data_IF_447700249038
#
_entry.id   IF_447700249038
#
_cell.length_a   1.000
_cell.length_b   1.000
_cell.length_c   1.000
_cell.angle_alpha   90.00
_cell.angle_beta   90.00
_cell.angle_gamma   90.00
#
_symmetry.space_group_name_H-M   'P 1'
#
loop_
_entity.id
_entity.type
_entity.pdbx_description
1 polymer ?
#
# COMPACT_ATOMS: atom_id res chain seq x y z
N UNK A 1 33.79 -14.26 -12.90
CA UNK A 1 32.50 -14.23 -13.34
C UNK A 1 31.43 -14.78 -12.11
N UNK A 2 30.42 -13.29 -11.92
CA UNK A 2 29.48 -13.79 -10.84
C UNK A 2 28.19 -12.25 -11.95
N UNK A 3 27.31 -13.17 -12.25
CA UNK A 3 26.20 -12.73 -12.72
C UNK A 3 25.32 -11.84 -12.06
N UNK A 4 24.47 -10.88 -12.74
CA UNK A 4 23.55 -10.70 -13.10
C UNK A 4 23.06 -9.80 -11.25
N UNK A 5 23.42 -8.96 -10.91
CA UNK A 5 22.21 -7.54 -10.18
C UNK A 5 21.07 -7.54 -11.51
N UNK A 6 20.18 -8.13 -11.44
CA UNK A 6 18.83 -7.80 -11.72
C UNK A 6 18.31 -7.17 -11.34
N UNK A 7 18.41 -6.23 -11.08
CA UNK A 7 17.57 -5.21 -10.32
C UNK A 7 16.13 -4.86 -11.28
N UNK A 8 15.24 -5.06 -10.63
CA UNK A 8 14.09 -5.31 -11.31
C UNK A 8 14.22 -3.17 -11.93
N UNK A 9 14.59 -2.89 -13.02
CA UNK A 9 14.49 -2.14 -13.92
C UNK A 9 13.39 -1.99 -14.11
N UNK A 10 12.56 -0.77 -13.38
CA UNK A 10 11.28 -0.06 -14.07
C UNK A 10 12.11 0.60 -15.34
N UNK A 11 11.94 -0.28 -16.40
CA UNK A 11 11.26 0.46 -18.08
C UNK A 11 10.73 1.75 -17.91
N UNK A 12 11.76 3.21 -18.13
CA UNK A 12 11.31 3.89 -18.44
C UNK A 12 10.33 4.03 -19.27
N UNK A 13 9.32 3.62 -19.44
CA UNK A 13 8.31 3.53 -20.40
C UNK A 13 7.76 4.81 -21.09
N UNK A 14 7.90 4.95 -22.03
CA UNK A 14 7.18 6.52 -22.47
C UNK A 14 6.17 6.79 -22.12
N UNK A 15 5.71 8.26 -22.55
CA UNK A 15 4.17 8.67 -22.29
C UNK A 15 3.01 8.18 -23.54
N UNK A 16 3.57 7.07 -24.06
CA UNK A 16 2.41 6.44 -24.89
C UNK A 16 2.05 5.15 -24.14
N UNK A 17 2.54 4.97 -23.02
CA UNK A 17 2.17 3.63 -22.50
C UNK A 17 0.86 3.87 -21.02
N UNK A 18 0.97 5.03 -20.44
CA UNK A 18 0.27 5.64 -19.69
C UNK A 18 -1.26 6.19 -20.42
N UNK A 19 -1.18 5.88 -21.91
CA UNK A 19 -2.34 6.24 -22.43
C UNK A 19 -3.30 5.22 -22.91
N UNK A 20 -2.71 3.84 -22.08
CA UNK A 20 -3.84 2.70 -22.67
C UNK A 20 -4.33 1.98 -21.45
N UNK A 21 -3.54 1.99 -19.86
CA UNK A 21 -3.98 1.37 -18.77
C UNK A 21 -5.00 2.63 -18.12
N UNK A 22 -6.27 1.70 -17.34
CA UNK A 22 -6.79 2.71 -16.66
C UNK A 22 -6.25 3.42 -15.36
N UNK A 23 -6.72 4.02 -15.29
CA UNK A 23 -6.22 4.89 -13.51
C UNK A 23 -5.71 3.76 -12.54
N UNK A 24 -7.62 2.90 -12.43
CA UNK A 24 -7.22 1.71 -11.60
C UNK A 24 -6.38 0.82 -12.08
N UNK A 25 -5.86 0.43 -12.89
CA UNK A 25 -4.65 -0.90 -13.33
C UNK A 25 -3.10 0.25 -13.57
N UNK A 26 -3.27 1.18 -13.44
CA UNK A 26 -1.79 2.14 -13.13
C UNK A 26 -1.86 2.09 -11.21
N UNK A 27 -2.81 2.28 -10.62
CA UNK A 27 -2.81 2.07 -9.03
C UNK A 27 -2.60 0.85 -8.82
N UNK A 28 -3.22 -0.13 -9.30
CA UNK A 28 -3.38 -1.96 -8.58
C UNK A 28 -1.61 -1.75 -8.91
N UNK A 29 -1.04 -1.37 -10.27
CA UNK A 29 0.27 -1.60 -10.60
C UNK A 29 1.21 -0.96 -9.00
N UNK A 30 0.94 -0.11 -8.98
CA UNK A 30 1.80 0.61 -7.66
C UNK A 30 1.90 -0.34 -6.56
N UNK A 31 0.39 -0.56 -6.17
CA UNK A 31 0.45 -1.36 -5.07
C UNK A 31 1.32 -2.79 -5.52
N UNK A 32 1.52 -3.37 -6.18
CA UNK A 32 2.27 -4.46 -6.67
C UNK A 32 3.40 -4.35 -6.45
N UNK A 33 3.92 -3.05 -7.41
CA UNK A 33 5.30 -3.04 -6.99
C UNK A 33 6.15 -2.67 -5.28
N UNK A 34 4.89 -1.91 -5.04
CA UNK A 34 5.57 -0.95 -3.92
C UNK A 34 5.63 -2.23 -3.00
N UNK A 35 4.86 -3.04 -2.43
CA UNK A 35 4.92 -4.69 -2.04
C UNK A 35 5.91 -5.21 -2.35
N UNK A 36 6.65 -5.41 -3.41
CA UNK A 36 7.90 -5.86 -3.97
C UNK A 36 9.16 -4.97 -3.45
N UNK A 37 8.98 -3.41 -2.85
CA UNK A 37 10.18 -2.85 -2.84
C UNK A 37 9.89 -2.99 -1.21
N UNK A 38 9.03 -2.63 -0.46
CA UNK A 38 8.86 -3.01 1.16
C UNK A 38 9.61 -4.60 1.56
N UNK A 39 9.27 -5.30 0.59
CA UNK A 39 9.88 -7.23 0.83
C UNK A 39 11.09 -6.97 0.73
N UNK A 40 11.72 -6.20 -0.53
CA UNK A 40 13.11 -6.18 -0.77
C UNK A 40 13.61 -5.19 -0.23
N UNK A 41 13.07 -4.49 0.86
CA UNK A 41 13.82 -3.06 2.04
C UNK A 41 14.55 -1.89 1.08
N UNK A 42 13.63 -2.10 -0.28
CA UNK A 42 13.86 -0.55 -1.27
C UNK A 42 13.29 0.57 -0.50
N UNK A 43 13.95 1.42 0.32
CA UNK A 43 12.58 2.20 0.80
C UNK A 43 12.24 3.74 -0.11
N UNK A 44 13.82 4.01 -0.80
CA UNK A 44 14.19 4.72 -1.54
C UNK A 44 13.57 5.12 -2.52
N UNK A 45 13.27 4.12 -3.36
CA UNK A 45 12.21 3.64 -4.68
C UNK A 45 10.67 3.74 -4.06
N UNK A 46 10.35 3.38 -2.73
CA UNK A 46 9.06 3.64 -2.57
C UNK A 46 9.11 5.43 -2.20
N UNK A 47 9.86 6.21 -1.63
CA UNK A 47 10.30 7.56 -1.29
C UNK A 47 10.37 8.20 -2.53
N UNK A 48 10.89 7.81 -3.54
CA UNK A 48 10.53 8.36 -5.34
C UNK A 48 9.55 8.39 -5.38
N UNK A 49 8.66 6.89 -5.53
CA UNK A 49 7.86 6.76 -6.37
C UNK A 49 6.29 6.84 -6.15
N UNK A 50 6.02 6.93 -4.78
CA UNK A 50 4.60 7.06 -4.28
C UNK A 50 4.56 8.56 -4.30
N UNK A 51 5.60 9.53 -3.90
CA UNK A 51 5.17 10.83 -4.21
C UNK A 51 4.69 11.45 -5.46
N UNK A 52 5.49 10.85 -6.60
CA UNK A 52 5.26 10.99 -7.79
C UNK A 52 3.79 10.27 -7.98
N UNK A 53 3.16 9.76 -7.37
CA UNK A 53 1.83 8.97 -8.02
C UNK A 53 0.95 9.77 -7.00
N UNK A 54 1.01 10.53 -6.41
CA UNK A 54 0.30 11.45 -5.02
C UNK A 54 0.28 12.82 -5.99
N UNK A 55 1.21 13.13 -6.75
CA UNK A 55 0.92 14.22 -8.16
C UNK A 55 -0.02 13.88 -8.70
N UNK A 56 0.05 12.51 -9.43
CA UNK A 56 -0.64 12.01 -11.03
C UNK A 56 -2.40 11.87 -10.09
N UNK A 57 -2.32 11.33 -9.26
CA UNK A 57 -3.86 11.29 -8.84
C UNK A 57 -3.89 11.38 -7.50
N UNK A 58 -4.25 13.06 -7.15
CA UNK A 58 -4.02 13.32 -5.53
C UNK A 58 -5.41 13.36 -5.08
N UNK A 59 -6.54 13.26 -6.33
CA UNK A 59 -7.98 12.48 -5.57
C UNK A 59 -7.87 10.99 -5.31
N UNK A 60 -6.90 10.30 -4.96
CA UNK A 60 -6.69 8.91 -4.98
C UNK A 60 -6.57 8.19 -3.63
N UNK A 61 -7.24 7.77 -2.67
CA UNK A 61 -6.48 7.19 -1.41
C UNK A 61 -5.33 6.64 -1.46
N UNK A 62 -4.84 5.77 -2.70
CA UNK A 62 -4.33 4.45 -3.09
C UNK A 62 -3.02 4.73 -2.35
N UNK A 63 -2.11 6.14 -2.87
CA UNK A 63 -0.59 6.73 -2.88
C UNK A 63 -0.39 6.31 -1.53
N UNK A 64 -1.41 7.47 -0.74
CA UNK A 64 -1.26 7.82 0.90
C UNK A 64 -1.80 6.67 1.25
N UNK A 65 -2.63 5.94 1.20
CA UNK A 65 -2.19 4.34 2.03
C UNK A 65 -0.80 3.22 2.06
N UNK A 66 -0.25 3.33 0.80
CA UNK A 66 0.80 2.81 0.64
C UNK A 66 2.19 3.83 1.25
N UNK A 67 2.21 5.11 1.02
CA UNK A 67 3.16 6.03 2.07
C UNK A 67 3.24 5.18 3.48
N UNK A 68 1.69 5.04 4.25
CA UNK A 68 1.51 5.00 5.48
C UNK A 68 2.33 3.48 5.65
N UNK A 69 2.18 2.79 4.19
CA UNK A 69 2.25 1.29 4.98
C UNK A 69 4.21 1.54 4.97
N UNK A 70 4.66 1.83 4.25
CA UNK A 70 5.82 2.14 4.33
C UNK A 70 6.75 2.71 5.24
N UNK A 71 6.06 3.52 5.56
CA UNK A 71 6.47 4.58 7.27
C UNK A 71 6.02 3.93 8.31
N UNK A 72 5.06 2.89 8.40
CA UNK A 72 4.84 1.78 9.32
C UNK A 72 6.24 0.89 9.21
N UNK A 73 6.57 0.38 8.45
CA UNK A 73 7.74 -0.53 8.13
C UNK A 73 8.74 -0.27 8.61
N UNK A 74 9.08 1.08 8.42
CA UNK A 74 10.18 2.30 9.29
C UNK A 74 10.03 2.28 10.28
N UNK A 75 9.25 1.91 11.29
CA UNK A 75 8.84 2.07 12.72
C UNK A 75 8.69 3.75 12.89
N UNK A 76 8.12 4.60 12.08
CA UNK A 76 7.62 6.03 11.79
C UNK A 76 6.04 6.16 11.94
N UNK A 77 5.33 5.14 13.83
CA UNK A 77 4.16 4.84 13.31
C UNK A 77 2.85 6.55 13.53
N UNK A 78 3.82 7.62 13.87
CA UNK A 78 3.02 8.50 14.19
C UNK A 78 2.80 9.28 12.75
N UNK A 79 4.16 9.16 11.82
CA UNK A 79 3.61 9.98 10.72
C UNK A 79 2.89 8.59 9.33
N UNK A 80 2.71 7.56 10.00
CA UNK A 80 2.22 6.74 9.14
C UNK A 80 0.63 6.97 9.17
N UNK A 81 0.61 7.36 10.37
CA UNK A 81 -1.26 7.57 10.92
C UNK A 81 -1.68 8.37 10.27
N UNK A 82 -0.72 9.70 10.03
CA UNK A 82 -1.22 11.04 9.27
C UNK A 82 -1.67 10.40 8.18
N UNK A 83 -0.73 9.39 6.84
CA UNK A 83 -1.23 8.86 5.54
C UNK A 83 -2.66 7.92 5.65
N UNK A 84 -2.27 7.18 6.65
CA UNK A 84 -3.74 6.38 6.45
C UNK A 84 -5.14 7.08 6.69
N UNK A 85 -4.79 8.38 7.61
CA UNK A 85 -6.11 9.30 7.83
C UNK A 85 -6.28 9.80 6.60
N UNK A 86 -5.31 10.77 6.04
CA UNK A 86 -5.38 11.70 4.26
C UNK A 86 -5.92 10.20 3.40
N UNK A 87 -5.71 9.16 3.23
CA UNK A 87 -6.02 8.13 2.28
C UNK A 87 -7.91 8.19 2.90
N UNK A 88 -8.09 7.81 4.09
CA UNK A 88 -9.50 7.74 4.57
C UNK A 88 -10.72 9.15 4.51
N UNK A 89 -9.56 10.38 4.30
CA UNK A 89 -10.32 11.48 3.90
C UNK A 89 -10.64 11.86 2.50
N UNK A 90 -9.67 10.86 1.54
CA UNK A 90 -9.84 10.88 0.32
C UNK A 90 -11.18 10.46 -0.20
N UNK A 91 -10.92 9.02 -0.18
CA UNK A 91 -11.85 7.67 0.49
C UNK A 91 -12.40 7.35 1.60
N UNK A 92 -13.73 7.69 1.83
CA UNK A 92 -14.03 6.75 3.02
C UNK A 92 -14.73 4.94 2.87
N UNK A 93 -14.29 4.92 1.81
CA UNK A 93 -15.15 3.44 1.09
C UNK A 93 -14.09 2.27 1.23
N UNK A 94 -12.64 3.25 1.21
CA UNK A 94 -11.46 2.57 0.23
C UNK A 94 -11.13 1.37 1.82
N UNK A 95 -11.46 0.52 1.61
CA UNK A 95 -10.89 -0.46 2.56
C UNK A 95 -9.49 -0.61 3.07
N UNK A 96 -8.36 -1.07 1.89
CA UNK A 96 -7.12 -0.72 2.69
C UNK A 96 -6.70 0.20 3.91
N UNK A 97 -7.26 1.11 3.34
CA UNK A 97 -6.54 2.39 4.44
C UNK A 97 -7.11 1.85 6.39
N UNK A 98 -8.63 1.89 5.96
CA UNK A 98 -9.08 2.05 7.56
C UNK A 98 -8.69 0.18 8.02
N UNK A 99 -8.43 -0.50 7.45
CA UNK A 99 -8.21 -2.28 7.90
C UNK A 99 -6.53 -1.16 8.13
N UNK A 100 -5.19 -0.81 7.38
CA UNK A 100 -4.58 -0.86 8.23
C UNK A 100 -4.33 0.58 9.39
N UNK A 101 -5.00 1.35 9.08
CA UNK A 101 -5.23 2.38 10.61
C UNK A 101 -5.85 1.28 11.78
N UNK A 102 -7.12 0.23 11.79
CA UNK A 102 -7.25 -0.49 12.49
C UNK A 102 -6.08 -1.21 13.17
N UNK A 103 -4.89 -1.56 11.95
CA UNK A 103 -3.96 -3.08 12.40
C UNK A 103 -3.03 -2.49 13.20
N UNK A 104 -2.59 -0.88 12.72
CA UNK A 104 -1.77 0.15 13.60
C UNK A 104 -1.90 0.92 14.47
N UNK A 105 -3.47 1.06 14.93
CA UNK A 105 -3.70 2.07 16.47
C UNK A 105 -3.97 0.69 17.40
N UNK A 106 -4.23 -0.47 16.86
CA UNK A 106 -4.34 -1.88 17.87
C UNK A 106 -2.39 -1.58 18.73
N UNK A 107 -3.05 -1.34 20.11
CA UNK A 107 -2.06 -0.99 20.91
C UNK A 107 -1.35 -2.88 21.68
N UNK A 108 -1.69 -3.43 21.37
CA UNK A 108 -0.90 -5.10 21.62
C UNK A 108 -2.04 -6.25 21.11
N UNK A 109 -1.02 -7.02 20.57
CA UNK A 109 -1.42 -8.43 20.02
C UNK A 109 -1.43 -8.52 18.39
N UNK A 110 -1.64 -8.07 17.51
CA UNK A 110 -1.98 -8.09 16.24
C UNK A 110 -0.90 -6.97 15.28
N UNK A 111 -0.04 -6.85 15.95
CA UNK A 111 1.23 -6.07 14.44
C UNK A 111 2.16 -7.40 14.29
N UNK A 112 1.42 -8.72 14.24
CA UNK A 112 2.05 -9.90 13.27
C UNK A 112 1.01 -9.69 11.67
N UNK A 113 -0.16 -9.04 11.47
CA UNK A 113 -0.54 -8.91 10.34
C UNK A 113 -0.04 -8.47 9.48
N UNK A 114 0.32 -8.78 8.15
CA UNK A 114 0.80 -8.36 6.99
C UNK A 114 -0.73 -7.14 6.48
N UNK A 115 0.30 -5.88 6.07
CA UNK A 115 -0.77 -4.66 5.71
C UNK A 115 -1.77 -4.96 4.27
N UNK A 116 -2.47 -3.80 4.27
CA UNK A 116 -2.99 -4.16 3.20
C UNK A 116 -2.42 -3.20 2.31
N UNK A 117 -2.34 -3.61 1.20
CA UNK A 117 -1.84 -2.65 -0.05
C UNK A 117 -2.72 -2.56 -0.98
N UNK A 118 -3.61 -3.13 -1.38
CA UNK A 118 -4.83 -3.03 -2.15
C UNK A 118 -6.30 -4.04 -1.60
N UNK A 119 -7.33 -4.32 -2.36
CA UNK A 119 -8.57 -4.29 -1.71
C UNK A 119 -8.59 -6.06 -1.22
N UNK A 120 -7.64 -6.77 -2.17
CA UNK A 120 -7.59 -8.13 -2.13
C UNK A 120 -6.86 -8.83 -0.74
N UNK A 121 -6.18 -7.96 -0.33
CA UNK A 121 -5.55 -7.94 1.20
C UNK A 121 -6.62 -7.91 1.96
N UNK A 122 -7.76 -7.62 1.79
CA UNK A 122 -9.06 -7.17 3.31
C UNK A 122 -10.05 -8.64 2.96
N UNK A 123 -9.93 -9.13 1.65
CA UNK A 123 -11.11 -9.80 1.45
C UNK A 123 -11.06 -11.42 1.94
N UNK A 124 -9.66 -11.63 2.58
CA UNK A 124 -9.99 -12.49 3.36
C UNK A 124 -9.98 -12.68 5.10
N UNK A 125 -9.56 -11.88 5.35
CA UNK A 125 -10.23 -11.83 6.91
C UNK A 125 -11.09 -11.33 7.35
N UNK A 126 -12.17 -11.19 7.02
CA UNK A 126 -13.75 -10.45 7.01
C UNK A 126 -14.58 -12.07 7.97
N UNK A 127 -13.63 -13.37 7.67
CA UNK A 127 -14.23 -14.28 8.43
C UNK A 127 -13.69 -14.90 9.72
N UNK A 128 -13.45 -14.11 10.67
CA UNK A 128 -13.07 -14.16 11.53
C UNK A 128 -14.39 -13.68 13.00
N UNK A 129 -15.52 -13.86 12.57
CA UNK A 129 -16.58 -13.17 13.62
C UNK A 129 -18.08 -13.48 12.99
N UNK A 130 -18.39 -14.57 13.35
CA UNK A 130 -19.86 -15.26 13.68
C UNK A 130 -20.09 -16.63 14.34
N UNK A 131 -19.37 -17.51 13.63
CA UNK A 131 -19.86 -18.62 13.62
C UNK A 131 -19.34 -19.94 14.48
N UNK A 132 -18.78 -19.18 16.10
CA UNK A 132 -18.36 -20.00 16.67
C UNK A 132 -19.08 -19.17 18.60
N UNK A 133 -20.20 -18.89 17.84
CA UNK A 133 -20.99 -18.36 19.21
C UNK A 133 -22.41 -18.77 18.70
N UNK A 134 -22.95 -19.53 19.00
CA UNK A 134 -24.18 -20.68 19.00
C UNK A 134 -24.80 -21.74 19.01
N UNK A 135 -24.89 -22.54 19.65
CA UNK A 135 -25.88 -24.24 19.65
C UNK A 135 -24.13 -25.13 18.94
#
# INVERSE_FOLDING_TARGET
MKAGKEGIVMKEQSKGYRQLLSDEEELNNLCRVIRNYVNGWRWEECDRLIPKYMGLYPDSAVPHNLMGIVLEKRGRHTDAMKHFRAACALDASYAPASFNMALYSAFEKERSAEPAYDEQDCAGRRKIESDDFFV
#
